data_IF_482439194090
#
_entry.id   IF_482439194090
#
_cell.length_a   1.000
_cell.length_b   1.000
_cell.length_c   1.000
_cell.angle_alpha   90.00
_cell.angle_beta   90.00
_cell.angle_gamma   90.00
#
_symmetry.space_group_name_H-M   'P 1'
#
loop_
_entity.id
_entity.type
_entity.pdbx_description
1 polymer ?
#
# COMPACT_ATOMS: atom_id res chain seq x y z
N UNK A 1 -12.47 11.41 0.04
CA UNK A 1 -11.81 10.71 0.23
C UNK A 1 -10.39 11.24 -0.40
N UNK A 2 -9.17 11.09 0.34
CA UNK A 2 -7.79 11.71 -0.02
C UNK A 2 -7.64 11.65 -1.82
N UNK A 3 -7.12 12.36 -2.48
CA UNK A 3 -6.81 12.60 -4.16
C UNK A 3 -5.96 11.36 -4.04
N UNK A 4 -4.45 12.11 -3.45
CA UNK A 4 -3.75 11.95 -3.39
C UNK A 4 -3.27 9.79 -2.81
N UNK A 5 -4.08 9.40 -2.06
CA UNK A 5 -4.24 8.35 -1.65
C UNK A 5 -4.66 7.54 -3.01
N UNK A 6 -5.49 7.96 -3.53
CA UNK A 6 -6.46 7.09 -4.62
C UNK A 6 -5.48 6.90 -5.43
N UNK A 7 -4.73 8.17 -5.83
CA UNK A 7 -3.96 8.13 -7.51
C UNK A 7 -2.53 7.42 -7.00
N UNK A 8 -2.16 6.90 -5.63
CA UNK A 8 -1.22 5.82 -5.26
C UNK A 8 -1.78 4.65 -5.27
N UNK A 9 -2.86 4.37 -4.70
CA UNK A 9 -3.51 3.61 -4.72
C UNK A 9 -3.14 2.64 -6.54
N UNK A 10 -3.93 3.80 -7.39
CA UNK A 10 -3.89 3.71 -8.59
C UNK A 10 -2.58 3.16 -9.35
N UNK A 11 -1.47 3.41 -8.66
CA UNK A 11 -0.17 3.16 -9.54
C UNK A 11 -0.03 1.73 -9.18
N UNK A 12 -0.15 0.96 -8.49
CA UNK A 12 -0.27 -0.56 -8.21
C UNK A 12 -0.90 -1.51 -8.97
N UNK A 13 0.37 -2.03 -9.55
CA UNK A 13 0.20 -2.27 -10.65
C UNK A 13 -0.95 -3.62 -11.15
N UNK A 14 -1.31 -4.40 -11.98
CA UNK A 14 -1.85 -5.65 -11.75
C UNK A 14 -1.17 -6.44 -12.04
N UNK A 15 0.13 -6.74 -12.32
CA UNK A 15 1.37 -7.57 -12.20
C UNK A 15 1.27 -7.95 -10.98
N UNK A 16 1.52 -7.17 -10.20
CA UNK A 16 1.61 -6.94 -8.62
C UNK A 16 0.70 -7.97 -8.20
N UNK A 17 -0.68 -7.21 -8.55
CA UNK A 17 -1.73 -8.28 -7.64
C UNK A 17 -1.96 -9.29 -8.12
N UNK A 18 -1.74 -9.91 -9.14
CA UNK A 18 -1.58 -11.00 -9.42
C UNK A 18 -0.54 -12.07 -9.23
N UNK A 19 0.21 -11.71 -8.91
CA UNK A 19 1.61 -12.50 -8.12
C UNK A 19 0.93 -12.58 -6.91
N UNK A 20 0.58 -12.04 -5.89
CA UNK A 20 -0.09 -12.45 -4.88
C UNK A 20 -0.92 -13.40 -5.01
N UNK A 21 -1.85 -13.14 -5.87
CA UNK A 21 -3.38 -13.73 -5.98
C UNK A 21 -3.27 -15.19 -6.48
N UNK A 22 -4.07 -15.82 -5.92
CA UNK A 22 -4.18 -17.57 -6.20
C UNK A 22 -5.03 -17.72 -7.48
N UNK A 23 -4.99 -18.75 -8.64
CA UNK A 23 -5.86 -18.76 -9.73
C UNK A 23 -6.55 -19.65 -9.54
N UNK A 24 -7.41 -18.97 -9.69
CA UNK A 24 -9.09 -20.10 -10.39
C UNK A 24 -9.00 -20.51 -11.78
N UNK A 25 -9.03 -21.83 -11.80
CA UNK A 25 -9.06 -22.37 -13.45
C UNK A 25 -9.64 -21.52 -14.93
N UNK A 26 -8.98 -21.47 -16.19
CA UNK A 26 -9.49 -20.69 -16.60
C UNK A 26 -8.32 -19.13 -17.36
N UNK A 27 -7.39 -19.07 -16.36
CA UNK A 27 -6.40 -17.71 -16.71
C UNK A 27 -7.38 -16.47 -15.78
N UNK A 28 -8.21 -16.87 -14.58
CA UNK A 28 -8.49 -15.85 -13.33
C UNK A 28 -7.91 -16.02 -12.15
N UNK A 29 -7.46 -15.04 -12.02
CA UNK A 29 -6.91 -14.76 -10.73
C UNK A 29 -8.13 -14.08 -9.89
N UNK A 30 -7.87 -14.72 -8.45
CA UNK A 30 -8.62 -14.00 -7.41
C UNK A 30 -7.55 -13.49 -6.19
N UNK A 31 -7.63 -12.12 -5.87
CA UNK A 31 -6.67 -12.15 -4.62
C UNK A 31 -7.94 -11.89 -2.97
N UNK A 32 -7.75 -12.72 -2.35
CA UNK A 32 -8.99 -12.86 -1.03
C UNK A 32 -7.77 -11.83 -0.14
N UNK A 33 -8.45 -11.32 1.00
CA UNK A 33 -8.06 -10.16 2.08
C UNK A 33 -6.57 -10.70 2.44
N UNK A 34 -6.13 -11.81 2.54
CA UNK A 34 -5.03 -12.56 2.78
C UNK A 34 -3.59 -12.21 2.06
N UNK A 35 -4.08 -12.52 0.82
CA UNK A 35 -3.39 -12.24 -0.55
C UNK A 35 -3.08 -10.55 -0.85
N UNK A 36 -4.15 -9.38 -0.70
CA UNK A 36 -3.82 -8.64 -0.57
C UNK A 36 -3.07 -7.97 0.16
N UNK A 37 -3.30 -8.40 1.62
CA UNK A 37 -1.95 -7.76 2.30
C UNK A 37 -0.47 -8.26 2.24
N UNK A 38 -0.31 -9.04 1.12
CA UNK A 38 0.78 -9.39 0.60
C UNK A 38 1.24 -8.73 -0.38
N UNK A 39 0.21 -7.62 -1.18
CA UNK A 39 0.64 -6.84 -1.92
C UNK A 39 1.28 -5.59 -2.03
N UNK A 40 2.88 -5.43 -3.08
CA UNK A 40 3.45 -4.78 -2.63
C UNK A 40 2.80 -3.34 -2.79
N UNK A 41 2.76 -2.03 -1.85
CA UNK A 41 2.61 -0.84 -1.71
C UNK A 41 3.53 -0.10 -1.63
N UNK A 42 4.51 0.02 -2.64
CA UNK A 42 5.62 1.32 -2.11
C UNK A 42 4.93 2.68 -2.88
N UNK A 43 4.21 2.62 -3.63
CA UNK A 43 3.79 4.08 -4.24
C UNK A 43 2.64 4.57 -2.66
N UNK A 44 2.70 3.99 -2.28
CA UNK A 44 2.23 4.86 -0.79
C UNK A 44 3.28 5.52 0.11
N UNK A 45 4.64 5.08 -0.17
CA UNK A 45 5.36 5.71 0.77
C UNK A 45 5.33 7.16 0.63
N UNK A 46 5.15 7.47 0.17
CA UNK A 46 5.44 8.88 -0.15
C UNK A 46 4.47 10.18 0.21
N UNK A 47 3.35 9.17 0.76
CA UNK A 47 1.98 10.03 1.53
C UNK A 47 2.66 10.06 2.52
N UNK A 48 3.47 9.70 3.72
CA UNK A 48 3.64 9.58 4.87
C UNK A 48 4.81 10.51 5.72
N UNK A 49 4.75 11.86 4.63
CA UNK A 49 5.68 12.54 4.81
C UNK A 49 5.00 13.77 5.81
N UNK A 50 3.79 13.34 6.57
CA UNK A 50 3.51 14.11 7.29
C UNK A 50 3.14 14.02 9.07
N UNK A 51 3.89 12.71 9.62
CA UNK A 51 2.98 12.18 10.50
C UNK A 51 4.29 12.08 11.96
N UNK A 52 5.73 12.22 11.17
CA UNK A 52 6.14 12.23 12.09
C UNK A 52 7.28 13.94 12.81
N UNK A 53 6.70 14.31 13.55
CA UNK A 53 7.40 15.18 14.53
C UNK A 53 7.63 14.24 15.19
N UNK A 54 9.01 14.09 15.27
CA UNK A 54 9.97 13.73 16.95
C UNK A 54 9.21 15.12 17.44
N UNK A 55 8.91 14.59 18.13
CA UNK A 55 8.72 15.41 19.79
C UNK A 55 9.96 15.43 20.15
N UNK A 56 10.80 16.43 20.18
CA UNK A 56 12.09 17.11 20.68
C UNK A 56 11.59 17.28 22.23
N UNK A 57 11.56 16.19 23.13
CA UNK A 57 11.57 16.72 24.73
C UNK A 57 12.80 17.01 25.12
N UNK A 58 12.85 18.47 24.35
CA UNK A 58 14.02 19.58 25.39
C UNK A 58 13.43 19.46 26.49
N UNK A 59 13.82 18.82 27.50
CA UNK A 59 13.77 18.29 28.75
C UNK A 59 15.04 19.76 29.01
N UNK A 60 14.63 20.79 29.32
CA UNK A 60 15.48 21.60 30.16
C UNK A 60 15.06 22.05 31.75
N UNK A 61 16.07 20.65 32.31
CA UNK A 61 16.71 21.25 34.10
C UNK A 61 17.96 21.81 33.46
#
# INVERSE_FOLDING_TARGET
>A
MDKLLIEALNQITGKAMVAEGRVYGGGMYKLEPKELANVPAFELQGLFSKGYKSEEHSESW
#
